data_IF_691857702919
#
_entry.id   IF_691857702919
#
_cell.length_a   1.000
_cell.length_b   1.000
_cell.length_c   1.000
_cell.angle_alpha   90.00
_cell.angle_beta   90.00
_cell.angle_gamma   90.00
#
_symmetry.space_group_name_H-M   'P 1'
#
loop_
_entity.id
_entity.type
_entity.pdbx_description
1 polymer ?
#
# COMPACT_ATOMS: atom_id res chain seq x y z
N UNK A 1 13.89 7.29 3.54
CA UNK A 1 13.01 8.29 3.67
C UNK A 1 12.55 8.29 4.77
N UNK A 2 13.10 9.54 5.23
CA UNK A 2 11.95 9.71 6.84
C UNK A 2 10.57 10.25 6.69
N UNK A 3 9.66 10.26 7.29
CA UNK A 3 8.45 10.37 7.49
C UNK A 3 8.32 11.82 7.88
N UNK A 4 8.07 12.97 7.54
CA UNK A 4 8.21 14.39 8.36
C UNK A 4 7.18 14.17 9.14
N UNK A 5 8.41 14.07 11.01
CA UNK A 5 7.33 13.75 12.26
C UNK A 5 6.28 15.05 12.51
N UNK A 6 6.34 16.12 11.49
CA UNK A 6 5.67 17.57 12.20
C UNK A 6 3.83 17.29 11.43
N UNK A 7 3.37 15.76 11.26
CA UNK A 7 2.37 15.25 11.39
C UNK A 7 1.17 15.94 12.34
N UNK A 8 0.45 16.31 12.27
CA UNK A 8 -0.46 16.53 13.32
C UNK A 8 -0.99 15.57 14.01
N UNK A 9 -2.03 14.85 13.04
CA UNK A 9 -2.72 14.34 13.29
C UNK A 9 -3.28 12.93 12.54
N UNK A 10 -3.50 12.04 12.80
CA UNK A 10 -4.10 10.66 11.94
C UNK A 10 -5.13 10.28 12.74
N UNK A 11 -6.02 10.36 11.90
CA UNK A 11 -7.52 9.40 11.82
C UNK A 11 -7.67 8.25 12.29
N UNK A 12 -8.81 7.91 13.59
CA UNK A 12 -8.72 6.26 14.15
C UNK A 12 -9.67 6.15 15.10
N UNK A 13 -10.74 5.37 14.34
CA UNK A 13 -12.14 4.75 14.38
C UNK A 13 -12.72 5.90 14.89
N UNK A 14 -13.11 6.89 14.01
CA UNK A 14 -13.93 8.27 13.82
C UNK A 14 -13.54 9.09 15.04
N UNK A 15 -12.25 9.08 15.40
CA UNK A 15 -11.45 9.89 16.23
C UNK A 15 -10.26 10.75 15.58
N UNK A 16 -9.74 12.10 16.04
CA UNK A 16 -8.58 12.38 15.48
C UNK A 16 -7.50 12.33 16.67
N UNK A 17 -6.45 11.19 16.58
CA UNK A 17 -5.55 11.50 17.82
C UNK A 17 -4.03 12.02 16.94
N UNK A 18 -3.49 12.71 17.62
CA UNK A 18 -2.03 13.17 17.75
C UNK A 18 -0.77 12.36 16.72
N UNK A 19 -0.21 12.31 16.21
CA UNK A 19 0.33 11.40 15.98
C UNK A 19 1.63 10.67 16.36
N UNK A 20 1.77 11.27 17.75
CA UNK A 20 2.39 10.36 18.40
C UNK A 20 1.79 9.72 19.85
N UNK A 21 0.84 10.07 19.82
CA UNK A 21 -0.30 9.71 20.79
C UNK A 21 -0.91 8.18 19.74
N UNK A 22 -1.10 8.04 18.25
CA UNK A 22 -1.46 6.67 17.73
C UNK A 22 -0.87 5.52 17.96
N UNK A 23 -1.26 4.68 18.43
CA UNK A 23 -0.64 3.25 18.67
C UNK A 23 -1.52 2.15 18.81
N UNK A 24 -0.65 1.00 18.38
CA UNK A 24 -1.32 -0.31 18.12
C UNK A 24 -0.73 -1.19 19.12
N UNK A 25 -1.45 -1.96 20.18
CA UNK A 25 -1.41 -2.62 20.86
C UNK A 25 -0.35 -3.82 21.12
N UNK A 26 0.90 -4.16 21.54
CA UNK A 26 1.38 -4.98 20.75
C UNK A 26 1.34 -7.08 20.77
N UNK A 27 -0.08 -7.21 21.13
CA UNK A 27 -0.68 -8.50 21.14
C UNK A 27 -2.03 -8.26 19.96
N UNK A 28 -1.96 -6.79 19.28
CA UNK A 28 -2.84 -7.22 17.94
C UNK A 28 -2.20 -8.04 17.29
N UNK A 29 -3.77 -8.90 16.63
CA UNK A 29 -3.49 -10.04 15.96
C UNK A 29 -3.06 -9.63 14.67
N UNK A 30 -2.88 -8.52 14.34
CA UNK A 30 -2.42 -7.92 12.75
C UNK A 30 -0.71 -7.70 13.01
N UNK A 31 -0.03 -7.88 14.26
CA UNK A 31 0.94 -7.31 15.00
C UNK A 31 1.85 -8.46 14.70
N UNK A 32 1.23 -9.48 15.49
CA UNK A 32 1.63 -11.21 15.26
C UNK A 32 1.56 -11.99 14.01
N UNK A 33 0.45 -11.31 13.22
CA UNK A 33 0.06 -12.67 11.97
C UNK A 33 -0.29 -12.09 10.70
N UNK A 34 0.03 -10.41 10.40
CA UNK A 34 0.12 -9.64 9.15
C UNK A 34 -1.46 -10.01 8.64
N UNK A 35 -2.46 -10.05 9.71
CA UNK A 35 -4.12 -9.74 9.15
C UNK A 35 -4.48 -8.57 9.21
N UNK A 36 -4.74 -7.70 7.88
CA UNK A 36 -4.71 -6.41 8.07
C UNK A 36 -4.71 -6.12 6.11
N UNK A 37 -5.50 -5.37 6.01
CA UNK A 37 -4.95 -4.45 4.61
C UNK A 37 -4.43 -3.08 4.93
N UNK A 38 -4.18 -2.62 3.34
CA UNK A 38 -4.01 -1.34 3.39
C UNK A 38 -3.95 -0.88 1.86
N UNK A 39 -3.82 0.89 2.00
CA UNK A 39 -3.89 1.39 0.62
C UNK A 39 -2.58 2.44 0.90
N UNK A 40 -2.20 3.08 -0.77
CA UNK A 40 -1.50 3.92 -0.41
C UNK A 40 -1.80 4.60 -2.03
N UNK A 41 -2.73 6.11 -1.71
CA UNK A 41 -3.50 6.93 -2.17
C UNK A 41 -2.23 8.27 -2.58
N UNK A 42 -1.79 8.48 -3.78
CA UNK A 42 -1.16 9.56 -3.85
C UNK A 42 -2.02 10.83 -4.21
N UNK A 43 -2.09 12.07 -3.33
CA UNK A 43 -2.78 13.26 -3.80
C UNK A 43 -1.36 14.23 -4.50
N UNK A 44 -2.02 15.34 -5.39
CA UNK A 44 -0.89 16.36 -6.32
C UNK A 44 -1.55 17.48 -6.57
N UNK A 45 -0.95 18.47 -5.53
CA UNK A 45 -1.11 20.37 -5.94
C UNK A 45 -1.51 20.02 -7.43
N UNK A 46 -2.75 20.69 -7.40
CA UNK A 46 -3.13 21.39 -8.94
C UNK A 46 -3.29 23.09 -7.86
N UNK A 47 -4.10 23.33 -9.59
CA UNK A 47 -3.98 24.98 -9.23
C UNK A 47 -5.79 25.01 -8.31
N UNK A 48 -6.22 23.81 -8.71
CA UNK A 48 -8.01 24.16 -7.90
C UNK A 48 -7.78 23.88 -6.78
N UNK A 49 -6.27 23.01 -5.77
CA UNK A 49 -6.18 22.71 -4.28
C UNK A 49 -5.39 21.17 -4.49
N UNK A 50 -5.57 20.45 -3.53
CA UNK A 50 -4.94 18.77 -3.83
C UNK A 50 -6.18 18.39 -4.46
N UNK A 51 -5.58 17.03 -4.82
CA UNK A 51 -6.08 16.15 -6.25
C UNK A 51 -6.36 15.04 -5.53
N UNK A 52 -6.88 13.98 -4.91
CA UNK A 52 -6.16 12.71 -4.65
C UNK A 52 -6.58 11.46 -5.54
N UNK A 53 -5.61 10.79 -6.48
CA UNK A 53 -5.36 10.60 -7.53
C UNK A 53 -6.74 9.03 -7.33
N UNK A 54 -7.93 8.89 -7.90
CA UNK A 54 -8.75 7.97 -7.99
C UNK A 54 -8.51 7.10 -6.48
N UNK A 55 -9.70 8.36 -5.84
CA UNK A 55 -9.51 8.07 -4.51
C UNK A 55 -10.98 6.69 -4.20
N UNK A 56 -11.76 6.99 -4.56
CA UNK A 56 -13.01 5.43 -4.78
C UNK A 56 -12.40 4.64 -5.21
N UNK A 57 -11.75 4.61 -6.13
CA UNK A 57 -11.39 3.02 -6.12
C UNK A 57 -10.21 2.37 -5.54
N UNK A 58 -9.08 3.32 -5.47
CA UNK A 58 -8.66 2.80 -4.17
C UNK A 58 -9.56 2.04 -2.63
N UNK A 59 -10.38 2.88 -2.27
CA UNK A 59 -10.91 2.79 -1.44
C UNK A 59 -11.87 1.14 -1.41
N UNK A 60 -12.04 1.50 -3.08
CA UNK A 60 -13.07 0.07 -3.02
C UNK A 60 -11.87 -1.26 -3.11
N UNK A 61 -10.82 -1.10 -3.55
CA UNK A 61 -9.68 -1.73 -3.35
C UNK A 61 -9.53 -2.27 -2.01
N UNK A 62 -9.70 -1.23 -1.23
CA UNK A 62 -9.12 -1.36 0.27
C UNK A 62 -10.38 -2.55 0.59
N UNK A 63 -11.42 -1.94 0.62
CA UNK A 63 -12.91 -2.99 1.00
C UNK A 63 -12.75 -4.17 0.68
N UNK A 64 -12.25 -4.36 -1.25
CA UNK A 64 -12.41 -5.98 -1.39
C UNK A 64 -11.18 -6.34 -0.78
N UNK A 65 -10.26 -6.00 -0.87
CA UNK A 65 -8.62 -6.98 0.28
C UNK A 65 -9.50 -7.34 1.47
N UNK A 66 -9.85 -6.15 2.11
CA UNK A 66 -11.01 -6.44 3.71
C UNK A 66 -11.32 -7.53 3.55
N UNK A 67 -12.78 -8.03 2.81
CA UNK A 67 -13.52 -8.94 2.50
C UNK A 67 -12.69 -10.55 2.36
N UNK A 68 -12.06 -10.42 1.61
CA UNK A 68 -11.13 -11.16 1.08
C UNK A 68 -10.84 -12.01 2.02
N UNK A 69 -10.01 -11.38 3.12
CA UNK A 69 -9.70 -11.95 4.60
C UNK A 69 -10.46 -12.19 5.76
N UNK A 70 -11.77 -11.74 5.44
CA UNK A 70 -12.95 -12.23 6.43
C UNK A 70 -12.83 -10.45 7.42
N UNK A 71 -12.81 -9.47 6.58
CA UNK A 71 -12.67 -8.21 7.73
C UNK A 71 -13.80 -7.51 6.73
N UNK A 72 -14.75 -7.25 8.11
CA UNK A 72 -15.90 -6.21 7.59
C UNK A 72 -15.60 -4.63 8.49
N UNK A 73 -15.02 -3.74 7.17
CA UNK A 73 -14.99 -2.83 7.64
C UNK A 73 -15.81 -2.37 8.40
N UNK A 74 -16.03 -1.35 9.31
CA UNK A 74 -17.47 -1.15 9.78
C UNK A 74 -17.76 1.10 9.45
N UNK A 75 -17.52 1.19 8.40
CA UNK A 75 -17.49 2.51 7.36
C UNK A 75 -18.10 1.83 6.00
N UNK A 76 -18.84 2.85 5.63
CA UNK A 76 -18.82 2.65 4.02
C UNK A 76 -17.36 3.15 3.04
N UNK A 77 -17.40 2.95 1.86
CA UNK A 77 -16.34 3.28 1.11
C UNK A 77 -16.60 5.31 1.66
N UNK A 78 -17.82 5.91 1.18
CA UNK A 78 -17.92 7.35 1.08
C UNK A 78 -17.37 7.86 2.00
N UNK A 79 -17.48 7.23 3.31
CA UNK A 79 -17.27 7.79 4.79
C UNK A 79 -15.58 7.67 5.00
N UNK A 80 -15.08 7.03 4.37
CA UNK A 80 -13.71 6.40 4.45
C UNK A 80 -13.24 7.43 3.21
N UNK A 81 -14.15 7.45 2.10
CA UNK A 81 -13.51 8.75 1.06
C UNK A 81 -12.98 10.65 1.80
N UNK A 82 -14.62 10.71 2.58
CA UNK A 82 -14.18 12.02 3.15
C UNK A 82 -13.48 12.07 4.48
N UNK A 83 -13.14 10.67 5.33
CA UNK A 83 -12.26 11.19 6.20
C UNK A 83 -10.67 11.35 5.47
N UNK A 84 -10.65 10.26 4.03
CA UNK A 84 -9.55 10.78 3.49
C UNK A 84 -9.06 12.32 3.05
N UNK A 85 -9.64 12.62 2.96
CA UNK A 85 -10.27 14.23 2.33
C UNK A 85 -9.94 15.10 3.41
N UNK A 86 -10.61 14.86 4.99
CA UNK A 86 -10.52 15.71 5.60
C UNK A 86 -9.21 15.28 6.75
N UNK A 87 -8.72 14.18 6.55
CA UNK A 87 -7.27 14.27 7.14
C UNK A 87 -6.30 14.74 6.79
N UNK A 88 -6.36 15.13 5.09
CA UNK A 88 -5.14 15.79 3.99
C UNK A 88 -5.28 17.45 4.54
N UNK A 89 -6.90 17.75 4.34
CA UNK A 89 -6.43 19.18 4.88
C UNK A 89 -6.47 19.49 6.17
N UNK A 90 -6.88 18.85 7.13
CA UNK A 90 -6.48 18.88 8.89
C UNK A 90 -5.02 19.02 8.90
N UNK A 91 -4.25 18.08 8.06
CA UNK A 91 -2.78 18.18 7.93
C UNK A 91 -2.18 19.40 7.03
N UNK A 92 -2.83 19.97 6.45
CA UNK A 92 -2.95 21.52 5.57
C UNK A 92 -1.47 20.67 4.26
N UNK A 93 -2.07 19.39 3.80
CA UNK A 93 -1.00 19.16 2.40
C UNK A 93 -1.84 19.76 1.41
N UNK A 94 -0.81 19.95 0.42
CA UNK A 94 -0.91 20.49 -1.00
C UNK A 94 -1.11 19.26 -1.69
N UNK A 95 0.65 18.73 -1.32
CA UNK A 95 0.21 17.09 -2.10
C UNK A 95 0.95 15.71 -0.96
N UNK A 96 1.07 14.64 -1.35
CA UNK A 96 1.46 13.76 -0.51
C UNK A 96 1.46 12.81 -0.73
N UNK A 97 0.61 11.92 0.38
CA UNK A 97 0.30 10.18 0.29
C UNK A 97 -0.72 9.90 1.46
N UNK A 98 -1.22 9.55 1.44
CA UNK A 98 -2.41 8.74 2.09
C UNK A 98 -2.35 7.43 2.59
N UNK A 99 -2.31 6.51 3.74
CA UNK A 99 -2.21 5.65 3.95
C UNK A 99 -3.36 5.14 5.25
N UNK A 100 -4.44 4.63 4.63
CA UNK A 100 -5.48 4.27 4.97
C UNK A 100 -4.91 2.64 5.63
N UNK A 101 -5.51 1.90 6.43
CA UNK A 101 -4.64 0.62 7.30
C UNK A 101 -5.89 0.28 8.27
N UNK A 102 -6.66 -1.31 7.85
CA UNK A 102 -7.55 -1.72 8.71
C UNK A 102 -6.59 -3.05 9.10
N UNK A 103 -7.19 -2.87 10.29
CA UNK A 103 -6.19 -3.67 11.27
C UNK A 103 -6.79 -4.80 12.39
N UNK A 104 -6.51 -5.76 13.23
CA UNK A 104 -7.31 -6.69 14.08
C UNK A 104 -6.65 -6.07 16.12
N UNK A 105 -7.69 -6.05 16.18
CA UNK A 105 -7.49 -5.57 17.60
C UNK A 105 -6.18 -6.98 18.33
N UNK A 106 -6.95 -6.64 19.54
CA UNK A 106 -5.62 -7.71 20.62
C UNK A 106 -6.57 -8.37 21.92
N UNK A 107 -8.01 -8.52 21.73
CA UNK A 107 -9.08 -8.98 22.65
C UNK A 107 -8.86 -10.88 22.62
N UNK A 108 -7.82 -11.71 21.42
CA UNK A 108 -7.93 -12.73 21.50
C UNK A 108 -6.64 -13.08 20.50
N UNK A 109 -5.73 -13.70 21.13
CA UNK A 109 -4.77 -14.24 20.76
C UNK A 109 -4.56 -15.60 19.77
N UNK A 110 -3.74 -15.97 18.83
CA UNK A 110 -4.02 -17.34 17.87
C UNK A 110 -4.87 -17.09 16.85
N UNK A 111 -4.45 -17.92 15.80
CA UNK A 111 -4.50 -18.01 14.41
C UNK A 111 -6.05 -18.54 14.81
N UNK A 112 -6.83 -19.46 15.65
CA UNK A 112 -8.11 -19.30 16.07
C UNK A 112 -9.03 -18.29 16.33
N UNK A 113 -8.68 -17.00 16.38
CA UNK A 113 -9.64 -15.74 17.06
C UNK A 113 -10.20 -14.73 16.11
N UNK A 114 -11.50 -15.36 16.07
CA UNK A 114 -12.52 -14.87 15.46
C UNK A 114 -13.31 -13.78 15.53
N UNK A 115 -13.00 -13.13 17.07
CA UNK A 115 -13.97 -11.99 17.28
C UNK A 115 -12.71 -11.20 17.71
N UNK A 116 -12.76 -10.57 16.83
CA UNK A 116 -11.54 -9.26 17.28
C UNK A 116 -11.78 -8.48 16.84
N UNK A 117 -11.66 -6.87 17.66
CA UNK A 117 -12.11 -5.33 16.89
C UNK A 117 -11.59 -5.01 15.71
N UNK A 118 -12.00 -4.59 14.78
CA UNK A 118 -11.76 -4.17 13.31
C UNK A 118 -11.41 -2.74 13.78
N UNK A 119 -10.53 -2.38 13.51
CA UNK A 119 -9.36 -1.14 13.40
C UNK A 119 -9.32 -0.40 12.52
N UNK A 120 -9.58 0.93 12.17
CA UNK A 120 -9.11 1.14 10.92
C UNK A 120 -8.81 2.83 11.35
N UNK A 121 -7.23 3.24 10.04
CA UNK A 121 -6.77 4.28 10.79
C UNK A 121 -6.33 5.06 9.25
N UNK A 122 -6.41 6.08 9.38
CA UNK A 122 -6.22 7.32 7.72
C UNK A 122 -4.88 8.16 8.31
N UNK A 123 -3.79 7.75 8.27
CA UNK A 123 -2.46 8.69 7.80
C UNK A 123 -2.15 9.67 6.82
N UNK A 124 -1.96 10.88 6.86
CA UNK A 124 -1.56 11.48 5.62
C UNK A 124 -0.48 12.56 5.59
N UNK A 125 0.64 12.09 4.81
CA UNK A 125 1.87 12.96 5.19
C UNK A 125 2.89 12.97 3.93
N UNK A 126 3.17 14.32 3.53
CA UNK A 126 4.15 14.86 2.50
C UNK A 126 5.15 13.66 2.31
N UNK A 127 4.89 13.25 1.25
CA UNK A 127 5.74 12.05 0.25
C UNK A 127 6.14 12.58 -0.89
N UNK A 128 7.71 13.31 -0.96
CA UNK A 128 8.15 13.80 -1.95
C UNK A 128 8.47 12.19 -3.05
N UNK A 129 8.36 12.51 -4.40
CA UNK A 129 8.88 11.35 -5.83
C UNK A 129 9.28 10.41 -4.79
N UNK A 130 8.94 9.22 -5.18
CA UNK A 130 9.40 8.42 -5.33
C UNK A 130 11.30 7.47 -5.57
N UNK A 131 10.75 8.03 -6.43
CA UNK A 131 12.47 8.38 -7.49
C UNK A 131 12.70 9.27 -7.44
N UNK A 132 14.29 10.17 -7.55
CA UNK A 132 15.18 11.40 -7.44
C UNK A 132 14.66 11.87 -8.94
N UNK A 133 14.81 13.04 -9.53
CA UNK A 133 14.94 13.61 -10.75
C UNK A 133 16.00 13.04 -11.61
N UNK A 134 17.31 11.77 -11.43
CA UNK A 134 18.21 11.95 -11.83
C UNK A 134 17.75 9.95 -12.15
N UNK A 135 17.34 9.54 -11.22
CA UNK A 135 16.67 8.32 -11.54
C UNK A 135 15.29 8.10 -12.54
N UNK A 136 14.30 9.33 -12.38
CA UNK A 136 13.16 9.62 -13.80
C UNK A 136 13.77 9.89 -15.01
N UNK A 137 15.12 10.14 -15.10
CA UNK A 137 16.10 10.73 -16.45
C UNK A 137 16.61 9.62 -16.78
N UNK A 138 17.83 8.97 -16.08
CA UNK A 138 18.26 7.88 -16.41
C UNK A 138 18.05 6.46 -16.20
N UNK A 139 16.82 6.43 -15.63
CA UNK A 139 16.40 4.88 -15.38
C UNK A 139 16.66 4.52 -13.76
N UNK A 140 16.42 3.63 -13.61
CA UNK A 140 17.20 2.55 -12.27
C UNK A 140 17.70 1.15 -13.05
N UNK A 141 18.31 1.19 -11.83
CA UNK A 141 18.81 -0.41 -11.68
C UNK A 141 18.10 -1.34 -11.01
N UNK A 142 17.85 -2.62 -11.66
CA UNK A 142 16.65 -4.24 -11.18
C UNK A 142 17.16 -5.14 -11.74
N UNK A 143 17.38 -5.71 -10.42
CA UNK A 143 18.02 -7.26 -10.28
C UNK A 143 16.27 -8.38 -10.91
N UNK A 144 17.19 -9.37 -11.18
CA UNK A 144 16.01 -10.51 -10.91
C UNK A 144 16.64 -11.07 -9.37
N UNK A 145 15.08 -10.81 -8.61
CA UNK A 145 15.16 -11.65 -7.13
C UNK A 145 15.36 -12.90 -7.10
N UNK A 146 16.03 -13.42 -6.00
CA UNK A 146 16.04 -14.97 -5.35
C UNK A 146 14.81 -15.50 -4.81
N UNK A 147 13.74 -14.31 -4.61
CA UNK A 147 12.50 -14.46 -4.14
C UNK A 147 11.05 -14.52 -5.24
N UNK A 148 10.33 -15.49 -5.22
CA UNK A 148 9.01 -15.98 -6.45
C UNK A 148 8.39 -14.78 -5.92
N UNK A 149 7.48 -14.19 -7.11
CA UNK A 149 5.94 -13.65 -6.15
C UNK A 149 5.12 -14.58 -5.98
N UNK A 150 4.25 -15.07 -5.02
CA UNK A 150 3.41 -15.80 -4.48
C UNK A 150 2.04 -15.90 -5.80
N UNK A 151 2.09 -16.92 -5.97
CA UNK A 151 1.63 -17.98 -6.68
C UNK A 151 -0.23 -17.87 -6.35
N UNK A 152 -0.68 -17.87 -5.25
CA UNK A 152 -1.66 -17.39 -4.50
C UNK A 152 -2.05 -16.49 -5.19
N UNK A 153 -3.37 -15.81 -5.93
CA UNK A 153 -4.33 -14.72 -6.29
C UNK A 153 -4.58 -14.00 -4.83
N UNK A 154 -4.73 -14.59 -3.66
CA UNK A 154 -5.01 -14.06 -2.31
C UNK A 154 -3.92 -13.31 -1.61
N UNK A 155 -2.30 -14.27 -2.35
CA UNK A 155 -1.08 -13.33 -1.78
C UNK A 155 -0.80 -12.02 -2.74
N UNK A 156 -1.33 -12.19 -3.94
CA UNK A 156 -0.52 -11.68 -5.03
C UNK A 156 -1.56 -10.55 -5.58
N UNK A 157 -2.95 -10.77 -5.23
CA UNK A 157 -3.71 -9.47 -5.97
C UNK A 157 -4.23 -8.33 -5.05
N UNK A 158 -4.17 -8.72 -3.87
CA UNK A 158 -4.00 -8.12 -2.84
C UNK A 158 -3.63 -6.97 -2.06
N UNK A 159 -3.22 -6.22 -1.61
CA UNK A 159 -2.64 -5.06 -0.42
C UNK A 159 -2.81 -6.07 1.28
N UNK A 160 -2.31 -6.79 1.65
CA UNK A 160 -2.63 -8.00 2.60
C UNK A 160 -1.37 -7.16 3.36
N UNK A 161 -1.57 -7.23 4.57
CA UNK A 161 -0.30 -6.74 5.40
C UNK A 161 0.78 -7.70 5.53
N UNK A 162 0.48 -8.83 5.66
CA UNK A 162 1.75 -10.10 5.80
C UNK A 162 2.03 -10.15 4.85
N UNK A 163 1.87 -10.42 3.22
CA UNK A 163 2.24 -10.63 2.54
C UNK A 163 3.43 -9.75 2.12
N UNK A 164 3.38 -8.51 1.96
CA UNK A 164 4.48 -7.56 2.02
C UNK A 164 5.96 -8.01 2.62
N UNK A 165 6.11 -9.08 3.71
CA UNK A 165 7.54 -9.29 4.09
C UNK A 165 8.23 -10.01 2.65
N UNK A 166 7.19 -10.88 1.75
CA UNK A 166 7.84 -10.95 0.47
C UNK A 166 8.63 -9.95 -0.62
N UNK A 167 7.98 -9.17 -0.69
CA UNK A 167 8.11 -7.71 -1.32
C UNK A 167 9.48 -6.91 -0.67
N UNK A 168 9.66 -6.78 0.32
CA UNK A 168 10.56 -6.28 1.65
C UNK A 168 11.76 -6.93 1.39
N UNK A 169 11.69 -8.53 1.25
CA UNK A 169 13.08 -9.31 1.35
C UNK A 169 13.91 -9.64 0.43
N UNK A 170 12.64 -9.12 -0.86
CA UNK A 170 13.24 -9.07 -2.54
C UNK A 170 13.91 -8.11 -2.73
N UNK A 171 13.69 -6.70 -1.71
CA UNK A 171 13.75 -5.53 -2.01
C UNK A 171 15.25 -5.26 -1.58
N UNK A 172 15.52 -6.02 -0.26
CA UNK A 172 16.62 -5.89 0.29
C UNK A 172 17.77 -6.77 -0.05
N UNK A 173 17.48 -7.67 -0.85
CA UNK A 173 17.91 -8.48 -1.77
C UNK A 173 18.67 -7.15 -2.69
N UNK A 174 17.64 -7.05 -3.67
CA UNK A 174 18.16 -6.10 -4.64
C UNK A 174 19.02 -4.87 -4.01
N UNK A 175 18.56 -3.71 -3.01
CA UNK A 175 19.58 -3.03 -1.93
C UNK A 175 21.22 -3.68 -2.21
N UNK A 176 21.24 -5.05 -1.23
CA UNK A 176 22.31 -5.30 -0.82
C UNK A 176 23.50 -5.69 -1.99
N UNK A 177 22.54 -6.49 -3.23
CA UNK A 177 23.38 -6.53 -4.14
C UNK A 177 23.51 -4.98 -5.26
N UNK A 178 23.56 -4.14 -4.60
CA UNK A 178 23.45 -2.48 -5.53
C UNK A 178 22.40 -2.26 -6.28
N UNK A 179 21.67 -2.78 -6.70
CA UNK A 179 20.67 -2.34 -7.63
C UNK A 179 19.51 -1.63 -6.70
N UNK A 180 18.68 -0.96 -7.38
CA UNK A 180 17.74 -0.18 -7.24
C UNK A 180 16.33 -0.36 -6.83
N UNK A 181 16.10 -1.64 -7.07
CA UNK A 181 14.79 -2.48 -7.15
C UNK A 181 14.78 -4.04 -7.56
N UNK A 182 14.02 -4.54 -6.94
CA UNK A 182 13.99 -6.10 -7.60
C UNK A 182 12.67 -6.68 -8.20
N UNK A 183 13.42 -7.63 -9.36
CA UNK A 183 11.96 -7.93 -10.46
C UNK A 183 11.55 -9.17 -9.83
N UNK A 184 10.28 -9.32 -9.66
CA UNK A 184 10.17 -10.77 -9.23
C UNK A 184 9.69 -11.49 -10.33
N UNK A 185 9.57 -12.61 -10.19
CA UNK A 185 9.12 -13.72 -11.36
C UNK A 185 8.09 -14.64 -10.54
N UNK A 186 6.82 -14.84 -11.41
CA UNK A 186 6.16 -16.11 -10.87
C UNK A 186 6.90 -17.86 -10.74
N UNK A 187 5.97 -18.30 -10.11
CA UNK A 187 6.69 -19.96 -10.02
C UNK A 187 6.73 -20.46 -11.55
N UNK A 188 6.66 -20.11 -12.53
CA UNK A 188 7.03 -20.80 -13.75
C UNK A 188 8.07 -20.07 -14.65
N UNK A 189 8.37 -18.69 -13.78
CA UNK A 189 9.51 -17.99 -14.42
C UNK A 189 9.14 -16.92 -15.29
N UNK A 190 7.81 -16.37 -14.97
CA UNK A 190 7.47 -15.14 -15.92
C UNK A 190 7.85 -14.09 -15.47
N UNK A 191 7.89 -12.63 -15.64
CA UNK A 191 7.84 -11.91 -15.31
C UNK A 191 6.32 -11.31 -14.72
N UNK A 192 6.38 -11.06 -12.75
CA UNK A 192 5.47 -10.58 -12.28
C UNK A 192 4.93 -9.35 -12.00
N UNK A 193 5.94 -8.83 -11.26
CA UNK A 193 6.22 -7.25 -10.56
C UNK A 193 7.12 -6.88 -10.09
N UNK A 194 7.33 -5.66 -9.75
CA UNK A 194 8.70 -5.42 -8.96
C UNK A 194 7.93 -5.20 -7.47
N UNK A 195 8.97 -4.68 -6.72
CA UNK A 195 8.49 -4.78 -5.06
C UNK A 195 7.29 -4.48 -4.78
N UNK A 196 7.14 -3.31 -5.38
CA UNK A 196 5.60 -2.22 -4.86
C UNK A 196 5.27 -1.98 -6.25
N UNK A 197 5.67 -1.79 -7.45
CA UNK A 197 5.52 -1.61 -8.58
C UNK A 197 4.99 -2.57 -9.78
N UNK A 198 3.94 -2.76 -10.62
CA UNK A 198 3.76 -3.23 -11.93
C UNK A 198 4.88 -2.50 -13.16
N UNK A 199 5.18 -3.46 -13.91
CA UNK A 199 6.01 -3.31 -14.72
C UNK A 199 5.65 -3.54 -16.05
N UNK A 200 5.92 -2.47 -16.90
CA UNK A 200 5.42 -2.42 -18.58
C UNK A 200 6.96 -2.43 -19.04
N UNK A 201 6.94 -3.59 -20.06
CA UNK A 201 7.83 -3.78 -21.47
C UNK A 201 7.46 -2.62 -22.80
N UNK A 202 8.08 -1.79 -22.95
CA UNK A 202 8.07 -1.24 -24.37
C UNK A 202 8.96 -1.94 -25.73
N UNK A 203 8.84 -2.22 -26.68
CA UNK A 203 9.38 -2.94 -27.65
C UNK A 203 8.91 -2.98 -28.56
N UNK A 204 9.44 -2.18 -29.83
CA UNK A 204 8.75 -2.15 -31.37
C UNK A 204 7.81 -1.53 -31.08
N UNK A 205 7.69 -0.20 -30.25
CA UNK A 205 6.16 0.64 -30.21
C UNK A 205 4.79 0.07 -30.12
N UNK A 206 5.30 -1.61 -28.95
CA UNK A 206 3.83 -2.38 -28.10
C UNK A 206 4.85 -2.20 -26.87
N UNK A 207 3.41 -1.94 -25.86
CA UNK A 207 3.35 -1.36 -24.64
C UNK A 207 2.55 -3.59 -24.35
N UNK A 208 3.38 -3.92 -23.19
CA UNK A 208 3.26 -5.22 -22.87
C UNK A 208 3.89 -5.22 -21.19
N UNK A 209 2.48 -5.98 -20.56
CA UNK A 209 2.39 -5.93 -18.97
C UNK A 209 1.68 -7.36 -18.44
N UNK A 210 2.29 -7.98 -17.64
CA UNK A 210 2.20 -9.54 -16.85
C UNK A 210 0.88 -9.24 -16.53
N UNK A 211 0.22 -10.63 -16.36
CA UNK A 211 -1.67 -10.69 -16.36
C UNK A 211 -1.52 -10.36 -15.11
N UNK A 212 -2.88 -10.23 -14.13
CA UNK A 212 -3.45 -10.09 -12.96
C UNK A 212 -3.37 -10.96 -12.29
N UNK A 213 -3.27 -12.08 -12.89
CA UNK A 213 -3.02 -14.04 -12.08
C UNK A 213 -1.87 -13.63 -10.62
N UNK A 214 -0.95 -13.18 -11.46
CA UNK A 214 0.48 -13.19 -10.03
C UNK A 214 0.81 -11.94 -9.69
N UNK A 215 0.35 -10.83 -10.44
CA UNK A 215 0.81 -9.14 -9.85
C UNK A 215 -0.60 -8.68 -8.99
N UNK A 216 -0.37 -7.80 -8.49
CA UNK A 216 -1.24 -6.60 -8.47
C UNK A 216 -1.92 -6.05 -9.28
N UNK A 217 -3.67 -6.07 -9.44
CA UNK A 217 -4.14 -5.16 -11.04
C UNK A 217 -3.76 -3.51 -10.26
N UNK A 218 -3.08 -2.89 -9.90
CA UNK A 218 -2.52 -1.54 -9.67
C UNK A 218 -3.63 -0.65 -10.78
N UNK A 219 -4.01 0.05 -9.68
CA UNK A 219 -4.43 1.93 -9.74
C UNK A 219 -3.90 2.41 -11.23
N UNK A 220 -2.27 2.27 -10.82
CA UNK A 220 -2.09 3.00 -11.92
C UNK A 220 -1.74 2.26 -13.36
N UNK A 221 -1.53 0.80 -12.96
CA UNK A 221 -1.51 0.33 -14.28
C UNK A 221 -2.46 0.21 -15.02
N UNK A 222 -3.85 -0.06 -14.47
CA UNK A 222 -5.45 0.55 -14.72
C UNK A 222 -5.30 1.52 -15.61
N UNK A 223 -4.55 2.59 -15.55
CA UNK A 223 -4.52 4.14 -15.73
C UNK A 223 -3.66 4.12 -17.29
N UNK A 224 -2.24 3.24 -17.44
CA UNK A 224 -1.63 3.47 -18.44
C UNK A 224 -2.10 2.42 -19.44
#
# INVERSE_FOLDING_TARGET
MFVNTDLKYIWKNGSYEKWDESSVHILSHTVHYGTGVFEGVRAYKTDNGPAIFRLNEHTERLFSAAEKIGIKIPYSVEELNEVQKDIFIKNQLDEGYLRPIVFLGSESLGIRATELSVNVAVAAWEWPSYMSPEAKKNGISVIKSSYEQYSNPLHSGYKIIGTYINSTMALHEALARGADEALLLDKNGYISEGSGENIFIVKANKISTPKTDHCLNGITRQSV
#
